data_IF_100488803326
#
_entry.id   IF_100488803326
#
_cell.length_a   1.000
_cell.length_b   1.000
_cell.length_c   1.000
_cell.angle_alpha   90.00
_cell.angle_beta   90.00
_cell.angle_gamma   90.00
#
_symmetry.space_group_name_H-M   'P 1'
#
loop_
_entity.id
_entity.type
_entity.pdbx_description
1 polymer ?
#
# COMPACT_ATOMS: atom_id res chain seq x y z
N UNK A 1 15.29 -2.14 25.40
CA UNK A 1 15.10 -1.90 24.40
C UNK A 1 13.66 -0.90 24.41
N UNK A 2 13.80 0.27 23.11
CA UNK A 2 12.63 1.44 23.03
C UNK A 2 12.05 0.87 22.29
N UNK A 3 10.55 0.88 22.41
CA UNK A 3 9.22 1.05 21.34
C UNK A 3 9.22 2.17 20.60
N UNK A 4 8.76 2.59 19.87
CA UNK A 4 8.17 4.05 19.36
C UNK A 4 7.24 3.43 18.35
N UNK A 5 5.66 4.45 19.53
CA UNK A 5 4.28 3.65 18.27
C UNK A 5 4.30 5.07 17.33
N UNK A 6 4.16 4.57 16.46
CA UNK A 6 3.15 5.52 15.19
C UNK A 6 2.27 5.20 14.42
N UNK A 7 1.14 6.32 14.44
CA UNK A 7 -0.40 5.78 13.39
C UNK A 7 0.53 5.56 12.45
N UNK A 8 1.75 6.62 11.55
CA UNK A 8 2.10 6.12 10.41
C UNK A 8 3.32 6.74 9.64
N UNK A 9 4.16 6.27 8.81
CA UNK A 9 5.52 6.82 8.49
C UNK A 9 5.30 7.34 6.76
N UNK A 10 4.77 8.64 6.59
CA UNK A 10 4.62 8.53 4.68
C UNK A 10 5.94 8.91 4.46
N UNK A 11 6.52 8.50 3.14
CA UNK A 11 7.08 8.50 2.04
C UNK A 11 7.71 9.93 1.94
N UNK A 12 7.15 11.05 2.41
CA UNK A 12 7.39 12.57 2.45
C UNK A 12 6.66 13.29 3.76
N UNK A 13 7.29 13.23 4.18
CA UNK A 13 6.90 13.38 5.79
C UNK A 13 7.18 15.37 6.30
N UNK A 14 6.50 15.58 7.19
CA UNK A 14 6.51 16.72 8.11
C UNK A 14 7.41 17.04 9.47
N UNK A 15 7.91 17.88 9.82
CA UNK A 15 8.43 18.15 11.29
C UNK A 15 8.16 16.97 12.27
N UNK A 16 6.93 16.47 12.39
CA UNK A 16 6.81 15.04 13.47
C UNK A 16 7.46 14.00 13.25
N UNK A 17 7.15 13.68 12.01
CA UNK A 17 8.00 11.96 11.37
C UNK A 17 9.38 12.21 11.70
N UNK A 18 9.67 13.60 11.36
CA UNK A 18 11.14 14.18 10.89
C UNK A 18 11.90 14.03 12.38
N UNK A 19 11.23 14.66 13.64
CA UNK A 19 11.31 14.63 15.25
C UNK A 19 11.81 13.19 15.50
N UNK A 20 10.64 12.45 15.46
CA UNK A 20 10.93 11.09 15.74
C UNK A 20 11.64 10.39 15.22
N UNK A 21 12.15 10.36 13.90
CA UNK A 21 13.60 9.77 13.18
C UNK A 21 14.84 10.01 13.55
N UNK A 22 14.38 11.47 14.12
CA UNK A 22 16.03 11.76 14.49
C UNK A 22 16.32 11.77 16.27
N UNK A 23 15.29 11.43 16.87
CA UNK A 23 15.33 11.04 18.38
C UNK A 23 15.86 9.78 18.29
N UNK A 24 14.79 8.74 17.48
CA UNK A 24 15.05 7.43 17.31
C UNK A 24 16.96 6.96 17.31
N UNK A 25 17.52 7.13 16.24
CA UNK A 25 18.72 7.65 15.52
C UNK A 25 19.63 8.12 16.56
N UNK A 26 19.12 9.13 17.18
CA UNK A 26 20.04 9.71 18.54
C UNK A 26 20.46 8.53 19.34
N UNK A 27 18.77 8.03 19.86
CA UNK A 27 19.11 6.47 20.86
C UNK A 27 20.18 5.97 20.59
N UNK A 28 19.75 5.31 19.18
CA UNK A 28 20.93 4.44 18.62
C UNK A 28 22.19 4.76 18.46
N UNK A 29 22.88 6.18 18.07
CA UNK A 29 23.89 6.21 17.85
C UNK A 29 25.19 6.63 18.87
N UNK A 30 24.51 7.67 19.92
CA UNK A 30 24.96 8.17 21.02
C UNK A 30 24.74 7.50 22.76
N UNK A 31 23.67 6.32 22.14
CA UNK A 31 23.38 6.01 23.79
C UNK A 31 23.28 4.20 23.79
N UNK A 32 23.54 3.61 22.59
CA UNK A 32 23.72 2.61 21.91
C UNK A 32 22.15 1.20 21.98
N UNK A 33 21.04 1.97 22.31
CA UNK A 33 19.62 1.94 22.88
C UNK A 33 19.14 0.81 21.54
N UNK A 34 19.08 -0.21 21.41
CA UNK A 34 18.04 -0.52 20.41
C UNK A 34 16.81 -0.51 20.58
N UNK A 35 16.01 0.08 19.35
CA UNK A 35 14.74 0.85 18.80
C UNK A 35 14.41 -0.08 17.67
N UNK A 36 12.81 0.30 18.12
CA UNK A 36 12.15 -0.61 16.94
C UNK A 36 10.49 0.23 17.13
N UNK A 37 10.66 1.12 15.61
CA UNK A 37 9.67 1.22 15.31
C UNK A 37 8.10 0.99 15.11
N UNK A 38 6.68 0.74 15.52
CA UNK A 38 5.82 0.01 15.20
C UNK A 38 5.07 0.89 14.32
N UNK A 39 4.11 0.41 13.51
CA UNK A 39 2.91 1.43 12.81
C UNK A 39 1.73 0.71 13.28
N UNK A 40 0.62 1.18 13.07
CA UNK A 40 -0.47 0.89 13.72
C UNK A 40 -1.47 0.99 12.13
N UNK A 41 -1.45 1.49 11.26
CA UNK A 41 -2.03 1.64 9.95
C UNK A 41 -1.76 0.76 8.87
N UNK A 42 -2.51 0.51 8.19
CA UNK A 42 -2.30 -0.48 7.16
C UNK A 42 -1.96 0.46 6.04
N UNK A 43 -0.39 0.07 5.55
CA UNK A 43 0.11 0.89 4.09
C UNK A 43 0.89 -0.75 3.23
N UNK A 44 0.53 -0.82 2.26
CA UNK A 44 1.40 -1.82 1.77
C UNK A 44 2.41 -1.54 1.02
N UNK A 45 2.92 -0.43 1.33
CA UNK A 45 4.35 0.13 0.52
C UNK A 45 5.13 0.49 2.11
N UNK A 46 5.03 -0.31 2.76
CA UNK A 46 6.37 0.05 3.96
C UNK A 46 7.45 -0.10 3.90
N UNK A 47 7.59 -0.96 3.14
CA UNK A 47 9.24 -1.87 2.83
C UNK A 47 9.97 -1.08 2.37
N UNK A 48 9.36 -0.39 0.82
CA UNK A 48 9.78 0.91 0.14
C UNK A 48 10.07 1.77 1.12
N UNK A 49 9.44 2.55 1.82
CA UNK A 49 9.41 3.43 2.31
C UNK A 49 10.56 3.69 3.67
N UNK A 50 10.81 2.28 4.40
CA UNK A 50 11.98 1.57 5.53
C UNK A 50 12.64 1.91 4.66
N UNK A 51 13.07 1.31 3.27
CA UNK A 51 14.31 1.24 2.66
C UNK A 51 14.87 2.44 2.21
N UNK A 52 13.88 3.57 1.85
CA UNK A 52 14.51 4.83 1.65
C UNK A 52 14.34 5.69 3.18
N UNK A 53 14.28 5.52 3.89
CA UNK A 53 14.48 6.00 5.42
C UNK A 53 15.90 5.67 5.52
N UNK A 54 16.52 4.22 5.48
CA UNK A 54 17.69 4.00 5.32
C UNK A 54 18.76 4.50 4.66
N UNK A 55 18.30 4.43 3.33
CA UNK A 55 19.17 4.84 2.37
C UNK A 55 19.46 6.30 2.32
N UNK A 56 18.41 7.53 2.77
CA UNK A 56 18.73 8.78 3.14
C UNK A 56 19.32 9.35 5.02
N UNK A 57 19.52 8.10 5.23
CA UNK A 57 20.38 7.81 6.77
C UNK A 57 19.43 9.09 7.53
N UNK A 58 18.21 8.55 7.70
CA UNK A 58 17.30 8.90 8.54
C UNK A 58 17.28 8.23 9.78
N UNK A 59 17.66 7.08 9.81
CA UNK A 59 17.55 5.84 10.22
C UNK A 59 19.31 5.01 10.34
N UNK A 60 19.20 4.58 11.30
CA UNK A 60 20.67 3.52 11.33
C UNK A 60 20.08 1.85 11.20
N UNK A 61 21.12 0.98 10.52
CA UNK A 61 20.31 -0.24 10.26
C UNK A 61 20.16 -1.14 11.32
N UNK A 62 20.13 -0.74 12.48
CA UNK A 62 20.01 -1.17 13.83
C UNK A 62 18.59 -1.36 14.17
N UNK A 63 18.24 0.10 14.05
CA UNK A 63 16.56 0.21 13.97
C UNK A 63 15.45 -0.82 12.82
N UNK A 64 14.61 -1.38 13.84
CA UNK A 64 13.82 -2.32 13.37
C UNK A 64 12.74 -1.33 13.15
N UNK A 65 12.04 -1.62 11.98
CA UNK A 65 10.41 -1.21 11.68
C UNK A 65 9.35 -3.25 11.57
N UNK A 66 8.23 -2.21 12.45
CA UNK A 66 7.74 -3.39 12.76
C UNK A 66 6.38 -2.84 12.13
N UNK A 67 5.39 -3.36 11.76
CA UNK A 67 3.63 -3.17 11.48
C UNK A 67 2.89 -4.04 12.12
N UNK A 68 1.73 -3.33 12.44
CA UNK A 68 0.79 -4.06 13.49
C UNK A 68 -0.13 -5.46 12.23
N UNK A 69 -0.14 -4.47 11.10
CA UNK A 69 -1.06 -5.96 10.35
C UNK A 69 0.31 -7.01 9.53
N UNK A 70 1.37 -6.75 9.77
CA UNK A 70 2.59 -7.67 9.48
C UNK A 70 2.01 -8.45 10.59
N UNK A 71 2.25 -8.19 11.57
CA UNK A 71 1.48 -9.08 12.94
C UNK A 71 0.64 -10.18 12.90
N UNK A 72 -0.51 -9.14 12.11
CA UNK A 72 -1.98 -10.11 12.08
C UNK A 72 -2.12 -10.71 10.62
N UNK A 73 -0.58 -10.94 10.28
CA UNK A 73 -0.73 -11.42 8.66
C UNK A 73 -0.05 -12.71 8.51
N UNK A 74 0.54 -12.95 10.88
CA UNK A 74 1.59 -13.88 10.47
C UNK A 74 3.21 -13.58 9.98
N UNK A 75 3.77 -12.44 9.25
CA UNK A 75 4.77 -12.19 8.98
C UNK A 75 4.16 -12.26 7.57
N UNK A 76 3.43 -12.26 6.82
CA UNK A 76 3.19 -12.88 5.36
C UNK A 76 2.81 -11.82 4.74
N UNK A 77 2.73 -10.55 5.30
CA UNK A 77 2.00 -8.94 4.18
C UNK A 77 2.43 -8.28 2.97
N UNK A 78 4.40 -8.82 3.45
CA UNK A 78 5.28 -7.92 2.65
C UNK A 78 6.24 -8.97 2.22
N UNK A 79 5.79 -10.50 2.22
CA UNK A 79 6.60 -11.36 1.84
C UNK A 79 7.07 -11.10 0.16
N UNK A 80 7.67 -11.26 -0.23
CA UNK A 80 8.27 -11.04 -1.19
C UNK A 80 7.78 -12.24 -2.12
N UNK A 81 7.23 -12.44 -3.00
CA UNK A 81 6.56 -13.24 -4.25
C UNK A 81 8.09 -13.60 -5.03
N UNK A 82 8.65 -14.70 -4.89
CA UNK A 82 9.62 -15.30 -5.71
C UNK A 82 8.88 -16.60 -6.70
N UNK A 83 9.84 -16.64 -8.01
CA UNK A 83 9.98 -17.43 -8.98
C UNK A 83 10.75 -18.64 -8.59
N UNK A 84 10.37 -20.23 -8.58
CA UNK A 84 11.08 -21.01 -8.09
C UNK A 84 12.26 -21.55 -8.72
N UNK A 85 12.45 -20.81 -10.01
CA UNK A 85 13.60 -21.13 -10.78
C UNK A 85 14.64 -19.56 -11.32
N UNK A 86 13.87 -18.54 -10.91
CA UNK A 86 14.68 -17.17 -10.80
C UNK A 86 15.14 -16.44 -9.55
N UNK A 87 14.50 -16.78 -8.84
CA UNK A 87 14.52 -15.91 -7.42
C UNK A 87 14.56 -14.41 -8.02
N UNK A 88 13.74 -13.81 -8.71
CA UNK A 88 12.98 -12.62 -9.26
C UNK A 88 11.75 -12.37 -8.29
N UNK A 89 11.30 -11.16 -8.30
CA UNK A 89 10.11 -10.90 -7.95
C UNK A 89 8.70 -10.97 -9.09
N UNK A 90 7.96 -11.86 -8.49
CA UNK A 90 7.13 -12.62 -9.59
C UNK A 90 6.05 -11.25 -9.60
N UNK A 91 5.64 -10.61 -10.73
CA UNK A 91 5.00 -9.37 -10.82
C UNK A 91 3.57 -9.83 -11.22
N UNK A 92 2.41 -9.55 -10.86
CA UNK A 92 1.48 -9.96 -11.78
C UNK A 92 0.65 -8.60 -12.42
N UNK A 93 0.73 -8.50 -13.78
CA UNK A 93 0.22 -7.69 -14.51
C UNK A 93 -1.43 -7.76 -14.82
N UNK A 94 -1.91 -6.12 -14.75
CA UNK A 94 -2.96 -6.14 -15.23
C UNK A 94 -2.91 -5.42 -16.52
N UNK A 95 -4.32 -6.09 -17.77
CA UNK A 95 -4.16 -5.04 -18.77
C UNK A 95 -4.76 -4.01 -18.58
N UNK A 96 -4.49 -2.57 -18.93
CA UNK A 96 -4.67 -1.27 -19.01
C UNK A 96 -6.47 -1.31 -20.07
N UNK A 97 -6.86 -2.32 -20.52
CA UNK A 97 -8.05 -2.25 -21.26
C UNK A 97 -8.49 -2.84 -21.11
N UNK A 98 -10.25 -2.90 -20.64
CA UNK A 98 -11.19 -3.82 -20.25
C UNK A 98 -11.76 -4.23 -21.72
N UNK A 99 -12.38 -5.37 -21.87
CA UNK A 99 -13.22 -5.21 -22.56
C UNK A 99 -14.67 -4.95 -22.25
N UNK A 100 -14.91 -4.56 -23.59
CA UNK A 100 -16.65 -3.40 -23.77
C UNK A 100 -16.42 -2.44 -22.89
N UNK A 101 -15.12 -1.93 -22.25
CA UNK A 101 -15.25 -0.89 -21.81
C UNK A 101 -14.71 0.45 -22.33
N UNK A 102 -15.40 1.66 -22.27
CA UNK A 102 -14.57 2.48 -23.23
C UNK A 102 -13.23 3.29 -21.75
N UNK A 103 -12.12 3.80 -22.11
CA UNK A 103 -11.44 4.05 -21.05
C UNK A 103 -10.98 5.38 -21.64
N UNK A 104 -11.04 6.93 -20.61
CA UNK A 104 -10.74 7.63 -20.56
C UNK A 104 -9.37 8.21 -19.68
N UNK A 105 -8.33 8.75 -19.82
CA UNK A 105 -7.17 8.95 -19.73
C UNK A 105 -6.51 10.29 -19.88
N UNK A 106 -5.66 11.02 -18.85
CA UNK A 106 -4.84 11.93 -18.92
C UNK A 106 -3.60 11.74 -19.70
N UNK A 107 -2.96 12.67 -20.62
CA UNK A 107 -1.88 12.41 -21.05
C UNK A 107 -0.62 11.55 -20.53
N UNK A 108 -0.62 11.57 -19.21
CA UNK A 108 0.45 11.58 -18.52
C UNK A 108 -0.44 10.64 -17.13
N UNK A 109 -0.97 10.46 -17.46
CA UNK A 109 -2.15 9.55 -15.91
C UNK A 109 -1.83 8.27 -15.86
N UNK A 110 -1.56 7.70 -14.32
CA UNK A 110 -1.35 6.37 -14.51
C UNK A 110 -3.05 6.17 -13.57
N UNK A 111 -3.46 6.97 -13.78
CA UNK A 111 -5.21 6.48 -13.71
C UNK A 111 -5.62 6.61 -14.66
N UNK A 112 -6.52 5.52 -14.67
CA UNK A 112 -7.32 5.16 -16.21
C UNK A 112 -8.64 5.04 -15.60
N UNK A 113 -10.09 5.66 -16.21
CA UNK A 113 -11.30 5.69 -15.98
C UNK A 113 -11.86 5.20 -16.66
N UNK A 114 -13.06 3.82 -16.21
CA UNK A 114 -13.59 3.48 -17.74
C UNK A 114 -14.73 3.66 -17.63
N UNK A 115 -15.63 3.60 -18.80
CA UNK A 115 -17.16 3.89 -19.03
C UNK A 115 -17.89 2.97 -19.78
N UNK A 116 -19.09 2.51 -19.19
CA UNK A 116 -20.05 1.93 -20.19
C UNK A 116 -20.77 2.87 -20.59
N UNK A 117 -20.77 2.72 -21.75
CA UNK A 117 -21.80 4.06 -22.73
C UNK A 117 -20.88 5.65 -21.91
N UNK A 118 -21.76 6.17 -21.11
CA UNK A 118 -21.97 7.50 -20.31
C UNK A 118 -21.14 6.87 -19.00
N UNK A 119 -21.56 6.22 -18.75
CA UNK A 119 -21.37 6.32 -16.92
C UNK A 119 -20.50 5.32 -16.43
N UNK A 120 -19.54 6.66 -15.74
CA UNK A 120 -18.54 6.14 -15.28
C UNK A 120 -18.99 4.86 -13.91
N UNK A 121 -17.99 3.22 -14.50
CA UNK A 121 -18.20 2.20 -13.69
C UNK A 121 -16.86 1.78 -13.07
N UNK A 122 -15.70 2.32 -13.09
CA UNK A 122 -14.51 1.83 -13.16
C UNK A 122 -13.28 2.64 -12.87
N UNK A 123 -12.35 2.67 -12.10
CA UNK A 123 -10.99 3.78 -11.97
C UNK A 123 -10.15 2.12 -11.58
N UNK A 124 -9.09 2.41 -12.61
CA UNK A 124 -7.76 2.13 -12.04
C UNK A 124 -6.60 2.45 -12.04
N UNK A 125 -6.06 2.55 -10.90
CA UNK A 125 -4.42 2.84 -10.85
C UNK A 125 -3.33 2.42 -11.01
N UNK A 126 -2.08 2.76 -11.55
CA UNK A 126 -1.09 1.57 -11.89
C UNK A 126 0.39 2.43 -11.46
N UNK A 127 0.97 1.17 -10.95
CA UNK A 127 2.43 1.66 -10.54
C UNK A 127 2.91 2.38 -11.25
N UNK A 128 3.28 4.09 -11.71
CA UNK A 128 3.88 4.41 -12.60
C UNK A 128 3.48 3.82 -14.23
N UNK A 129 4.90 3.53 -15.02
CA UNK A 129 4.23 3.11 -16.19
C UNK A 129 4.33 1.47 -16.48
N UNK A 130 4.24 0.61 -15.12
CA UNK A 130 3.88 -0.26 -14.95
C UNK A 130 2.77 -0.90 -15.43
N UNK A 131 2.23 -2.37 -15.69
CA UNK A 131 0.70 -2.84 -15.96
C UNK A 131 0.68 -3.17 -14.71
N UNK A 132 1.47 -3.16 -13.43
CA UNK A 132 0.86 -3.61 -12.24
C UNK A 132 0.15 -2.44 -11.61
N UNK A 133 -1.12 -3.16 -11.25
CA UNK A 133 -2.12 -2.30 -10.44
C UNK A 133 -2.10 -2.21 -8.93
N UNK A 134 -2.25 -0.52 -8.47
CA UNK A 134 -2.04 -0.23 -7.10
C UNK A 134 -3.14 -0.36 -6.45
N UNK A 135 -4.25 0.27 -7.20
CA UNK A 135 -5.93 -0.33 -7.29
C UNK A 135 -6.47 -0.09 -8.13
N UNK A 136 -8.08 -0.52 -7.68
CA UNK A 136 -8.87 -0.82 -8.80
C UNK A 136 -10.30 -0.03 -7.83
N UNK A 137 -11.21 0.67 -8.44
CA UNK A 137 -12.51 1.49 -7.71
C UNK A 137 -13.29 0.81 -8.33
N UNK A 138 -14.22 0.53 -8.01
CA UNK A 138 -15.89 0.37 -8.33
C UNK A 138 -16.87 1.19 -8.26
N UNK A 139 -17.58 1.92 -9.36
CA UNK A 139 -18.21 3.14 -9.50
C UNK A 139 -19.93 2.59 -9.12
N UNK A 140 -20.62 2.89 -8.72
CA UNK A 140 -22.06 2.52 -8.72
C UNK A 140 -22.44 3.31 -10.26
N UNK A 141 -23.30 2.58 -11.22
CA UNK A 141 -23.84 3.59 -12.08
C UNK A 141 -25.06 4.10 -11.64
N UNK A 142 -25.59 4.31 -10.22
CA UNK A 142 -26.86 4.64 -10.00
C UNK A 142 -26.52 6.12 -8.89
N UNK A 143 -25.61 5.99 -8.21
CA UNK A 143 -24.98 6.92 -7.27
C UNK A 143 -23.94 7.73 -7.78
N UNK A 144 -23.34 7.24 -9.12
CA UNK A 144 -21.74 7.58 -9.39
C UNK A 144 -20.92 7.42 -7.88
N UNK A 145 -21.24 6.72 -7.00
CA UNK A 145 -20.44 6.75 -5.79
C UNK A 145 -19.58 5.80 -5.56
N UNK A 146 -18.30 5.54 -5.33
CA UNK A 146 -17.27 4.69 -4.79
C UNK A 146 -17.93 3.19 -4.12
N UNK A 147 -18.36 2.17 -4.63
CA UNK A 147 -18.84 1.26 -3.50
C UNK A 147 -17.95 0.29 -2.91
N UNK A 148 -16.92 0.11 -3.89
CA UNK A 148 -15.66 -0.60 -3.54
C UNK A 148 -14.31 -0.73 -3.93
N UNK A 149 -13.23 -0.74 -3.42
CA UNK A 149 -11.61 -0.94 -3.80
C UNK A 149 -11.23 -1.55 -3.40
N UNK A 150 -10.23 -2.27 -4.56
CA UNK A 150 -9.19 -3.14 -4.13
C UNK A 150 -7.74 -2.52 -3.80
N UNK A 151 -7.15 -3.04 -3.14
CA UNK A 151 -5.53 -2.16 -2.69
C UNK A 151 -4.66 -3.04 -3.49
N UNK A 152 -3.44 -3.11 -4.65
CA UNK A 152 -2.27 -4.06 -4.31
C UNK A 152 -1.33 -3.73 -4.24
N UNK A 153 -0.08 -5.09 -3.68
CA UNK A 153 0.97 -4.44 -3.29
C UNK A 153 2.01 -4.28 -4.68
N UNK A 154 3.19 -4.04 -4.84
CA UNK A 154 4.10 -3.76 -5.87
C UNK A 154 4.07 -4.91 -6.47
N UNK A 155 3.73 -6.43 -6.53
CA UNK A 155 3.45 -7.04 -7.19
C UNK A 155 2.38 -7.48 -7.96
N UNK A 156 1.84 -6.53 -7.68
CA UNK A 156 -0.20 -6.98 -8.17
C UNK A 156 -0.84 -7.78 -7.22
N UNK A 157 -0.17 -8.34 -5.92
CA UNK A 157 -1.00 -9.48 -5.55
C UNK A 157 -2.03 -8.07 -4.57
N UNK A 158 -3.75 -8.71 -4.32
CA UNK A 158 -4.53 -7.72 -3.24
C UNK A 158 -3.89 -8.00 -2.05
N UNK A 159 -3.97 -7.08 -1.47
CA UNK A 159 -3.80 -6.96 -0.27
C UNK A 159 -5.11 -6.50 0.55
N UNK A 160 -6.04 -5.94 0.37
CA UNK A 160 -6.64 -5.02 0.95
C UNK A 160 -8.33 -4.84 0.14
N UNK A 161 -9.59 -5.31 0.12
CA UNK A 161 -10.37 -4.66 0.01
C UNK A 161 -11.87 -3.64 0.99
N UNK A 162 -12.34 -3.20 0.56
CA UNK A 162 -12.68 -1.82 0.99
C UNK A 162 -13.91 -1.44 0.69
N UNK A 163 -15.02 -1.61 1.32
CA UNK A 163 -16.62 -1.10 1.16
C UNK A 163 -17.06 0.13 1.93
N UNK A 164 -17.62 0.42 0.78
CA UNK A 164 -18.43 1.79 1.35
C UNK A 164 -20.04 1.80 0.88
N UNK A 165 -20.61 2.43 2.19
CA UNK A 165 -21.91 3.04 1.71
C UNK A 165 -22.24 3.39 0.18
N UNK A 166 -23.39 3.17 -0.58
CA UNK A 166 -23.83 3.11 -1.87
C UNK A 166 -24.45 4.49 -1.53
N UNK A 167 -24.78 5.36 -0.52
CA UNK A 167 -25.54 6.20 -0.53
C UNK A 167 -23.80 7.35 -0.05
N UNK A 168 -23.37 7.10 0.89
CA UNK A 168 -22.33 8.04 0.76
C UNK A 168 -20.61 7.98 0.68
N UNK A 169 -19.91 8.61 0.76
CA UNK A 169 -18.51 7.94 0.59
C UNK A 169 -17.91 7.54 1.64
N UNK A 170 -18.29 6.90 2.59
CA UNK A 170 -18.24 6.17 4.01
C UNK A 170 -17.59 4.77 3.78
N UNK A 171 -16.76 4.52 3.99
CA UNK A 171 -16.40 3.27 4.17
C UNK A 171 -16.95 2.70 5.69
N UNK A 172 -17.58 1.24 5.28
CA UNK A 172 -18.06 0.76 6.54
C UNK A 172 -17.81 -0.73 7.09
N UNK A 173 -16.26 -1.13 5.96
CA UNK A 173 -15.82 -2.24 6.18
C UNK A 173 -14.48 -1.97 5.46
N UNK A 174 -13.59 -3.16 5.80
CA UNK A 174 -12.34 -3.90 4.92
C UNK A 174 -12.03 -5.06 5.29
N UNK A 175 -11.79 -6.24 4.13
CA UNK A 175 -10.96 -7.42 4.40
C UNK A 175 -9.37 -7.37 3.74
N UNK A 176 -8.83 -8.11 4.86
CA UNK A 176 -7.43 -7.52 4.48
C UNK A 176 -6.45 -9.09 4.05
N UNK A 177 -5.75 -8.99 3.18
CA UNK A 177 -5.47 -10.37 2.83
C UNK A 177 -3.77 -10.41 2.99
N UNK A 178 -3.40 -11.84 3.21
CA UNK A 178 -1.97 -11.63 3.43
C UNK A 178 -1.45 -12.03 1.64
N UNK A 179 -0.12 -12.41 1.65
CA UNK A 179 0.35 -12.36 0.21
C UNK A 179 0.42 -13.71 -0.29
N UNK A 180 -0.31 -14.62 0.41
CA UNK A 180 -0.75 -16.08 -0.24
C UNK A 180 -2.21 -16.06 -0.67
N UNK A 181 -2.87 -15.31 -0.38
CA UNK A 181 -4.19 -14.72 -0.72
C UNK A 181 -5.35 -15.14 0.59
N UNK A 182 -5.21 -15.16 1.45
CA UNK A 182 -5.69 -15.72 2.88
C UNK A 182 -5.55 -15.15 3.73
N UNK A 183 -7.58 -14.45 3.71
CA UNK A 183 -7.75 -13.23 4.36
C UNK A 183 -7.89 -13.53 6.12
N UNK A 184 -7.28 -12.63 6.45
CA UNK A 184 -6.87 -12.18 8.40
C UNK A 184 -7.36 -11.31 8.84
N UNK A 185 -8.15 -10.50 8.07
CA UNK A 185 -8.95 -9.55 8.91
C UNK A 185 -9.53 -9.20 8.31
#
# INVERSE_FOLDING_TARGET
>A
MIYTVTTTLPLSHGGRTQALLRRIKLLDEEFKIPSKILTTNYHGNYPSIYKKYRQENKVTENIQFENMYEWLSNFKLFKVPKTLITRNPKYIKTPRKIKGLIDRRGKKSDLIHYYNNECHVRSRKYYGQSNVLEYEDFISPTSGLKYERHQYNLYGQLHRKEYYYDDSSLKHSDELFDTEGSMYC
#
